data_IF_257688999832
#
_entry.id   IF_257688999832
#
_cell.length_a   1.000
_cell.length_b   1.000
_cell.length_c   1.000
_cell.angle_alpha   90.00
_cell.angle_beta   90.00
_cell.angle_gamma   90.00
#
_symmetry.space_group_name_H-M   'P 1'
#
loop_
_entity.id
_entity.type
_entity.pdbx_description
1 polymer ?
#
# COMPACT_ATOMS: atom_id res chain seq x y z
N UNK A 1 -0.81 43.67 8.93
CA UNK A 1 -0.27 43.18 8.33
C UNK A 1 -0.79 41.74 8.19
N UNK A 2 -1.59 41.10 7.53
CA UNK A 2 -1.93 39.85 7.70
C UNK A 2 -0.48 39.08 6.90
N UNK A 3 0.31 37.88 7.42
CA UNK A 3 0.73 37.22 7.13
C UNK A 3 0.11 35.84 6.38
N UNK A 4 0.25 36.80 4.88
CA UNK A 4 0.38 35.60 4.09
C UNK A 4 0.67 34.13 4.22
N UNK A 5 -0.01 33.72 4.09
CA UNK A 5 0.07 31.92 4.93
C UNK A 5 0.19 31.87 3.01
N UNK A 6 1.95 31.18 2.39
CA UNK A 6 2.61 31.02 1.52
C UNK A 6 1.85 29.37 2.16
N UNK A 7 1.07 28.70 1.07
CA UNK A 7 0.43 27.91 0.36
C UNK A 7 1.68 26.33 0.37
N UNK A 8 1.57 26.09 1.46
CA UNK A 8 2.43 24.76 1.49
C UNK A 8 2.54 23.58 0.97
N UNK A 9 3.14 23.76 -0.23
CA UNK A 9 2.97 22.75 -1.13
C UNK A 9 2.84 21.43 -0.39
N UNK A 10 1.95 20.95 -0.31
CA UNK A 10 1.21 20.35 0.51
C UNK A 10 1.63 18.70 -0.64
N UNK A 11 3.01 17.91 -0.21
CA UNK A 11 3.58 17.19 -0.79
C UNK A 11 2.26 15.59 -1.60
N UNK A 12 2.33 14.94 -2.11
CA UNK A 12 1.64 14.14 -3.06
C UNK A 12 1.72 12.52 -2.24
N UNK A 13 1.00 11.90 -1.76
CA UNK A 13 1.63 10.42 -1.42
C UNK A 13 0.45 9.41 -1.85
N UNK A 14 0.47 8.61 -2.59
CA UNK A 14 -0.01 7.33 -3.15
C UNK A 14 0.17 6.45 -2.44
N UNK A 15 -0.81 5.89 -1.65
CA UNK A 15 -0.82 4.82 -0.28
C UNK A 15 -1.36 3.64 -1.17
N UNK A 16 -0.55 2.46 -1.68
CA UNK A 16 -0.69 1.26 -2.49
C UNK A 16 -0.85 0.01 -1.52
N UNK A 17 -2.49 -0.08 -1.20
CA UNK A 17 -2.43 -1.19 -0.69
C UNK A 17 -2.90 -2.39 -1.44
N UNK A 18 -2.37 -3.48 -1.37
CA UNK A 18 -2.33 -4.53 -2.24
C UNK A 18 -3.68 -5.75 -1.52
N UNK A 19 -4.09 -5.55 -0.68
CA UNK A 19 -5.07 -6.04 0.11
C UNK A 19 -6.83 -5.03 -0.32
N UNK A 20 -7.86 -5.68 -0.37
CA UNK A 20 -9.79 -5.29 -0.25
C UNK A 20 -9.55 -4.13 1.04
N UNK A 21 -9.98 -3.02 0.33
CA UNK A 21 -10.55 -1.68 1.20
C UNK A 21 -11.90 -1.89 0.85
N UNK A 22 -13.17 -1.75 2.40
CA UNK A 22 -14.25 -2.08 1.92
C UNK A 22 -14.99 -2.15 3.59
N UNK A 23 -16.39 -2.37 3.80
CA UNK A 23 -16.61 -3.04 5.08
C UNK A 23 -16.17 -4.42 5.82
N UNK A 24 -15.62 -5.14 4.15
CA UNK A 24 -15.25 -6.34 5.00
C UNK A 24 -13.57 -6.15 4.73
N UNK A 25 -13.13 -6.01 5.25
CA UNK A 25 -11.25 -6.05 4.98
C UNK A 25 -10.30 -6.43 6.17
N UNK A 26 -9.37 -7.19 5.53
CA UNK A 26 -8.51 -7.80 6.67
C UNK A 26 -7.80 -6.90 7.73
N UNK A 27 -7.03 -7.14 8.34
CA UNK A 27 -5.56 -6.35 9.43
C UNK A 27 -5.16 -5.53 8.20
N UNK A 28 -4.47 -6.32 7.02
CA UNK A 28 -3.47 -5.22 5.91
C UNK A 28 -4.97 -3.87 5.09
N UNK A 29 -5.65 -4.14 5.25
CA UNK A 29 -6.78 -3.44 4.56
C UNK A 29 -7.03 -2.13 5.87
N UNK A 30 -7.01 -2.82 6.44
CA UNK A 30 -7.73 -1.68 7.62
C UNK A 30 -6.52 -0.53 7.96
N UNK A 31 -5.05 -1.15 7.97
CA UNK A 31 -4.15 -0.52 8.21
C UNK A 31 -3.77 0.72 7.11
N UNK A 32 -3.99 0.22 6.21
CA UNK A 32 -3.90 1.24 4.67
C UNK A 32 -4.60 2.17 4.56
N UNK A 33 -6.01 1.78 4.84
CA UNK A 33 -7.28 2.82 5.18
C UNK A 33 -6.97 3.98 6.03
N UNK A 34 -6.77 3.41 7.33
CA UNK A 34 -6.20 4.86 8.31
C UNK A 34 -5.12 5.50 8.52
N UNK A 35 -3.65 4.78 7.56
CA UNK A 35 -2.86 5.77 6.82
C UNK A 35 -3.38 6.81 6.05
N UNK A 36 -4.35 6.13 4.84
CA UNK A 36 -4.79 7.32 4.32
C UNK A 36 -5.41 8.44 5.16
N UNK A 37 -6.52 7.71 5.76
CA UNK A 37 -7.30 8.95 6.86
C UNK A 37 -6.42 9.85 7.64
N UNK A 38 -5.36 9.25 8.29
CA UNK A 38 -4.54 10.02 9.53
C UNK A 38 -4.22 11.29 8.62
N UNK A 39 -3.07 10.17 7.45
CA UNK A 39 -2.14 11.46 6.80
C UNK A 39 -2.86 12.40 5.70
N UNK A 40 -3.99 12.26 5.58
CA UNK A 40 -4.96 13.00 4.97
C UNK A 40 -4.81 14.36 5.56
N UNK A 41 -5.21 14.84 6.72
CA UNK A 41 -4.54 15.73 7.58
C UNK A 41 -3.50 16.84 7.18
N UNK A 42 -1.97 15.81 6.61
CA UNK A 42 -0.81 16.63 6.27
C UNK A 42 -0.56 16.86 5.21
N UNK A 43 -1.15 15.63 4.01
CA UNK A 43 -0.70 15.01 2.76
C UNK A 43 -2.17 15.40 1.76
N UNK A 44 -1.24 15.46 0.24
CA UNK A 44 -2.31 14.92 -0.52
C UNK A 44 -2.22 13.77 -0.84
N UNK A 45 -3.56 12.94 -0.06
CA UNK A 45 -3.46 11.71 -0.22
C UNK A 45 -4.38 11.14 -1.10
N UNK A 46 -3.82 9.92 -2.30
CA UNK A 46 -4.78 8.91 -2.67
C UNK A 46 -4.05 7.78 -2.53
N UNK A 47 -5.04 6.83 -2.33
CA UNK A 47 -5.46 5.62 -1.64
C UNK A 47 -5.75 4.45 -3.27
N UNK A 48 -4.52 3.88 -3.55
CA UNK A 48 -4.83 3.01 -4.87
C UNK A 48 -5.19 1.72 -4.19
N UNK A 49 -6.07 0.97 -4.50
CA UNK A 49 -6.94 -0.06 -4.26
C UNK A 49 -6.80 -1.27 -5.35
N UNK A 50 -7.06 -2.54 -5.04
CA UNK A 50 -7.64 -3.53 -6.02
C UNK A 50 -8.92 -3.44 -6.39
N UNK A 51 -10.25 -3.28 -5.56
CA UNK A 51 -11.19 -3.19 -5.44
C UNK A 51 -11.86 -1.44 -5.52
N UNK A 52 -13.36 -1.70 -5.82
CA UNK A 52 -14.21 -0.39 -5.55
C UNK A 52 -14.36 -0.22 -4.35
N UNK A 53 -13.96 0.79 -3.67
CA UNK A 53 -14.26 0.75 -2.14
C UNK A 53 -15.91 0.88 -1.78
N UNK A 54 -15.91 0.38 -1.06
CA UNK A 54 -17.86 0.47 -0.49
C UNK A 54 -17.94 1.50 1.07
N UNK A 55 -17.15 1.68 1.51
CA UNK A 55 -16.81 2.71 2.90
C UNK A 55 -16.51 4.38 2.54
N UNK A 56 -16.94 4.82 3.23
CA UNK A 56 -16.48 6.65 3.47
C UNK A 56 -14.93 6.72 3.42
N UNK A 57 -14.72 7.89 2.41
CA UNK A 57 -13.43 7.92 2.32
C UNK A 57 -13.02 9.93 2.56
N UNK A 58 -13.90 10.14 3.10
CA UNK A 58 -13.67 12.24 3.85
C UNK A 58 -12.34 12.04 3.83
N UNK A 59 -11.86 13.24 3.20
CA UNK A 59 -10.63 13.77 3.09
C UNK A 59 -9.24 13.00 2.70
N UNK A 60 -9.45 12.22 2.04
CA UNK A 60 -8.48 11.54 0.88
C UNK A 60 -9.50 11.33 -0.44
N UNK A 61 -8.81 11.08 -1.14
CA UNK A 61 -8.99 10.50 -2.66
C UNK A 61 -8.76 9.29 -3.03
N UNK A 62 -9.23 8.25 -3.86
CA UNK A 62 -9.09 7.16 -3.74
C UNK A 62 -9.22 6.50 -5.55
N UNK A 63 -8.48 5.31 -5.94
CA UNK A 63 -8.40 5.22 -7.33
C UNK A 63 -8.12 3.64 -7.37
N UNK A 64 -9.34 3.12 -8.35
CA UNK A 64 -8.66 1.19 -8.41
C UNK A 64 -7.91 1.12 -9.43
N UNK A 65 -6.92 0.54 -8.73
CA UNK A 65 -5.76 -0.24 -10.12
C UNK A 65 -6.44 -1.79 -10.10
N UNK A 66 -6.02 -2.15 -11.62
CA UNK A 66 -6.32 -3.82 -12.00
C UNK A 66 -5.41 -4.13 -11.34
N UNK A 67 -5.17 -5.61 -10.97
CA UNK A 67 -4.28 -6.51 -10.36
C UNK A 67 -3.58 -7.32 -11.74
N UNK A 68 -4.03 -7.15 -12.66
CA UNK A 68 -3.69 -8.02 -13.68
C UNK A 68 -3.23 -6.90 -14.86
N UNK A 69 -3.27 -6.15 -14.71
CA UNK A 69 -2.79 -5.15 -15.69
C UNK A 69 -2.16 -3.74 -14.75
N UNK A 70 -0.44 -4.05 -14.62
CA UNK A 70 0.51 -3.03 -14.00
C UNK A 70 0.45 -1.67 -15.09
N UNK A 71 0.52 -1.46 -16.22
CA UNK A 71 -0.10 -0.29 -16.35
C UNK A 71 -1.15 0.73 -15.98
N UNK A 72 -2.83 -0.21 -15.48
CA UNK A 72 -3.13 0.84 -14.41
C UNK A 72 -2.71 1.19 -13.20
N UNK A 73 -1.86 0.78 -12.23
CA UNK A 73 -1.29 1.39 -11.54
C UNK A 73 0.06 2.17 -11.69
N UNK A 74 1.00 1.53 -12.96
CA UNK A 74 1.87 2.45 -12.98
C UNK A 74 1.66 3.95 -13.63
N UNK A 75 0.34 4.40 -14.32
CA UNK A 75 0.21 5.69 -14.77
C UNK A 75 -0.73 6.37 -13.50
N UNK A 76 -1.04 5.78 -12.39
CA UNK A 76 -1.66 6.10 -11.30
C UNK A 76 -0.59 7.11 -10.49
N UNK A 77 1.06 6.32 -10.08
CA UNK A 77 2.28 6.49 -9.53
C UNK A 77 3.17 7.64 -10.14
N UNK A 78 3.02 7.67 -11.67
CA UNK A 78 3.66 8.77 -12.15
C UNK A 78 3.70 10.43 -11.67
N UNK A 79 2.58 10.50 -11.15
CA UNK A 79 1.98 11.76 -10.43
C UNK A 79 2.49 12.20 -9.17
N UNK A 80 2.72 11.35 -8.43
CA UNK A 80 3.26 11.55 -7.18
C UNK A 80 4.80 11.77 -6.55
N UNK A 81 4.90 12.33 -5.24
CA UNK A 81 6.07 12.68 -5.02
C UNK A 81 6.56 11.36 -4.19
N UNK A 82 5.61 10.73 -2.90
CA UNK A 82 6.48 9.46 -2.28
C UNK A 82 4.71 8.60 -2.89
N UNK A 83 5.27 7.53 -2.19
CA UNK A 83 4.47 6.47 -2.43
C UNK A 83 5.09 5.37 -1.07
N UNK A 84 3.82 4.79 -0.25
CA UNK A 84 3.72 4.31 0.65
C UNK A 84 3.10 2.60 0.28
N UNK A 85 3.88 1.49 0.39
CA UNK A 85 3.29 0.12 -0.32
C UNK A 85 3.67 -0.73 0.97
N UNK A 86 3.54 -1.70 0.94
CA UNK A 86 3.40 -3.26 1.68
C UNK A 86 4.39 -3.93 1.33
N UNK A 87 5.45 -4.24 1.58
CA UNK A 87 7.14 -4.55 1.04
C UNK A 87 6.59 -5.85 0.09
N UNK A 88 5.55 -6.82 -0.18
CA UNK A 88 5.07 -8.04 -0.74
C UNK A 88 4.37 -7.61 -2.01
N UNK A 89 4.26 -6.35 -1.95
CA UNK A 89 3.90 -5.77 -3.48
C UNK A 89 4.60 -5.31 -4.59
N UNK A 90 6.01 -5.29 -3.68
CA UNK A 90 6.96 -5.15 -5.16
C UNK A 90 7.11 -6.97 -5.83
N UNK A 91 6.75 -7.66 -4.93
CA UNK A 91 6.70 -9.01 -6.03
C UNK A 91 5.93 -9.17 -7.69
N UNK A 92 4.60 -8.70 -7.16
CA UNK A 92 3.46 -7.98 -8.35
C UNK A 92 3.81 -7.45 -8.92
N UNK A 93 4.68 -6.09 -8.53
CA UNK A 93 4.33 -4.96 -9.06
C UNK A 93 6.23 -4.46 -9.08
N UNK A 94 7.36 -5.56 -9.58
CA UNK A 94 8.26 -4.88 -9.77
C UNK A 94 8.86 -3.30 -9.98
N UNK A 95 8.34 -2.98 -10.77
CA UNK A 95 8.68 -1.70 -11.74
C UNK A 95 8.35 -0.31 -10.58
N UNK A 96 7.75 -0.82 -8.88
CA UNK A 96 7.46 0.22 -8.34
C UNK A 96 9.19 0.00 -7.32
N UNK A 97 9.83 -0.89 -7.73
CA UNK A 97 11.32 -0.13 -6.93
C UNK A 97 12.34 1.13 -7.91
N UNK A 98 11.52 1.06 -9.56
CA UNK A 98 12.21 2.12 -10.03
C UNK A 98 11.68 3.25 -9.71
N UNK A 99 10.81 3.64 -9.03
CA UNK A 99 10.15 4.93 -8.44
C UNK A 99 11.14 6.03 -8.01
N UNK A 100 11.01 6.82 -9.04
CA UNK A 100 11.77 8.33 -8.75
C UNK A 100 11.75 9.43 -7.45
N UNK A 101 10.49 8.93 -6.93
CA UNK A 101 10.14 9.98 -5.46
C UNK A 101 10.90 8.87 -4.60
N UNK A 102 10.07 9.27 -3.45
CA UNK A 102 10.41 8.80 -2.25
C UNK A 102 9.37 7.50 -2.16
N UNK A 103 9.92 6.02 -1.46
CA UNK A 103 9.66 4.97 -1.36
C UNK A 103 9.55 4.77 0.45
N UNK A 104 8.27 4.47 0.67
CA UNK A 104 7.79 4.12 2.67
C UNK A 104 7.64 2.81 2.44
N UNK A 105 8.19 1.30 2.78
CA UNK A 105 8.17 0.49 3.08
C UNK A 105 7.24 -0.21 4.69
N UNK A 106 6.08 -0.91 4.34
CA UNK A 106 5.44 -1.24 5.61
C UNK A 106 5.34 -2.80 5.44
N UNK A 107 6.72 -3.07 6.65
CA UNK A 107 6.98 -4.43 6.63
C UNK A 107 5.96 -5.46 7.85
N UNK A 108 5.11 -4.66 8.23
CA UNK A 108 3.82 -5.46 9.02
C UNK A 108 3.88 -6.39 9.57
N UNK A 109 4.05 -7.51 8.30
CA UNK A 109 4.07 -9.10 9.00
C UNK A 109 5.00 -10.15 8.43
N UNK A 110 5.86 -9.92 9.37
CA UNK A 110 7.26 -10.96 8.82
C UNK A 110 6.68 -12.75 8.84
N UNK A 111 5.79 -12.49 7.10
CA UNK A 111 5.57 -13.78 6.75
C UNK A 111 6.46 -14.91 7.02
N UNK A 112 8.06 -14.70 7.11
CA UNK A 112 9.04 -16.02 7.06
C UNK A 112 8.64 -16.46 8.78
N UNK A 113 8.65 -15.53 9.82
CA UNK A 113 8.35 -15.80 11.25
C UNK A 113 7.07 -16.54 11.53
N UNK A 114 5.92 -16.33 10.64
CA UNK A 114 4.48 -16.74 10.90
C UNK A 114 4.72 -18.03 10.08
N UNK A 115 5.22 -18.34 9.35
CA UNK A 115 5.15 -19.72 8.38
C UNK A 115 6.16 -19.97 9.15
N UNK A 116 7.02 -20.06 10.05
CA UNK A 116 7.87 -21.10 10.65
C UNK A 116 7.14 -21.67 11.98
N UNK A 117 6.42 -20.63 12.29
CA UNK A 117 4.94 -21.35 13.68
C UNK A 117 4.13 -22.06 12.90
N UNK A 118 3.65 -21.51 12.16
CA UNK A 118 2.30 -22.64 11.36
C UNK A 118 2.57 -23.83 11.02
N UNK A 119 4.10 -24.09 10.09
CA UNK A 119 4.32 -25.00 9.65
C UNK A 119 4.89 -25.88 10.24
N UNK A 120 5.41 -25.56 11.73
CA UNK A 120 6.98 -26.35 12.50
C UNK A 120 6.58 -27.91 12.02
N UNK A 121 5.08 -28.52 12.52
CA UNK A 121 4.78 -29.91 12.61
C UNK A 121 5.19 -30.83 10.76
N UNK A 122 4.97 -29.81 10.41
CA UNK A 122 5.06 -30.39 8.56
C UNK A 122 6.59 -30.62 8.63
N UNK A 123 6.61 -31.46 7.55
CA UNK A 123 8.23 -32.72 7.16
C UNK A 123 8.93 -31.14 6.37
N UNK A 124 10.39 -31.25 6.10
CA UNK A 124 11.26 -30.22 5.76
C UNK A 124 11.15 -29.88 4.49
N UNK A 125 10.27 -31.06 3.73
CA UNK A 125 10.25 -30.54 2.02
C UNK A 125 9.03 -29.55 2.26
N UNK A 126 8.04 -29.66 3.08
CA UNK A 126 6.97 -28.39 3.06
C UNK A 126 7.34 -27.53 3.49
N UNK A 127 8.31 -27.32 4.82
CA UNK A 127 8.48 -25.92 5.08
C UNK A 127 9.88 -25.42 4.55
N UNK A 128 10.46 -25.91 3.18
CA UNK A 128 11.12 -25.50 2.47
C UNK A 128 10.43 -24.43 0.79
N UNK A 129 9.65 -25.18 0.81
CA UNK A 129 8.26 -24.84 -0.06
C UNK A 129 7.61 -24.04 0.45
N UNK A 130 7.29 -23.36 1.35
CA UNK A 130 6.72 -22.63 1.82
C UNK A 130 7.62 -21.55 2.24
N UNK A 131 8.86 -21.55 2.67
CA UNK A 131 9.35 -19.99 2.67
C UNK A 131 10.33 -19.65 1.88
N UNK A 132 10.36 -20.28 -0.05
CA UNK A 132 10.14 -20.16 -0.94
C UNK A 132 9.24 -19.07 -1.45
N UNK A 133 7.60 -19.46 -0.92
CA UNK A 133 6.57 -18.96 -1.81
C UNK A 133 6.36 -17.55 -0.90
N UNK A 134 6.90 -17.25 0.10
CA UNK A 134 6.74 -15.72 1.10
C UNK A 134 7.34 -14.81 0.22
#
# INVERSE_FOLDING_TARGET
MAIESSKKIQSKIYIISYDVIGKKMAGPGIRFYEFAKILSNYLDVTLLTPNKIDIDTEGFKTRQYKVNNYKSLQRCVENSDIILIQGHILYYFPFLKNFKGKIIVDLYNPFNLESLEMFKDSNMEERIRIDKNN
#
